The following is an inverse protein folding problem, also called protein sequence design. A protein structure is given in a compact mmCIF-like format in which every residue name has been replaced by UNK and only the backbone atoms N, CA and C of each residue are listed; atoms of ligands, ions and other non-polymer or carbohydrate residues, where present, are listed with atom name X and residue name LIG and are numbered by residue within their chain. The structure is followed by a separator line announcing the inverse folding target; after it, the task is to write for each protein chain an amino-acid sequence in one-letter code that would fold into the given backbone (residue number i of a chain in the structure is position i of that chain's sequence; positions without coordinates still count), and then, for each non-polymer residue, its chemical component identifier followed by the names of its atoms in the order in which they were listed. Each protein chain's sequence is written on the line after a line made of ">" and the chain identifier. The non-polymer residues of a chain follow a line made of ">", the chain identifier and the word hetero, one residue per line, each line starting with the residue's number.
data_IF_063194522130
#
_entry.id   IF_063194522130
#
_cell.length_a   1.000
_cell.length_b   1.000
_cell.length_c   1.000
_cell.angle_alpha   90.00
_cell.angle_beta   90.00
_cell.angle_gamma   90.00
#
_symmetry.space_group_name_H-M   'P 1'
#
loop_
_entity.id
_entity.type
_entity.pdbx_description
1 polymer ?
#
# COMPACT_ATOMS: atom_id res chain seq x y z
N UNK A 1 41.68 -1.14 8.08
CA UNK A 1 41.25 -0.18 8.45
C UNK A 1 39.65 -0.06 7.38
N UNK A 2 40.26 0.27 5.98
CA UNK A 2 39.32 -0.10 4.98
C UNK A 2 37.97 -0.64 4.95
N UNK A 3 38.36 -2.21 5.78
CA UNK A 3 38.01 -3.50 5.56
C UNK A 3 36.69 -3.52 6.38
N UNK A 4 36.98 -2.94 7.92
CA UNK A 4 35.94 -2.87 8.94
C UNK A 4 34.56 -2.12 8.54
N UNK A 5 35.44 -0.24 7.53
CA UNK A 5 34.25 0.49 6.79
C UNK A 5 33.29 -0.56 5.54
N UNK A 6 34.06 -1.20 5.30
CA UNK A 6 33.28 -1.77 4.33
C UNK A 6 32.41 -3.04 4.74
N UNK A 7 31.96 -3.45 5.65
CA UNK A 7 31.17 -4.48 6.60
C UNK A 7 29.78 -3.51 7.51
N UNK A 8 30.11 -2.48 8.36
CA UNK A 8 29.70 -1.19 8.77
C UNK A 8 28.88 -0.59 8.03
N UNK A 9 29.08 -0.36 6.56
CA UNK A 9 28.01 0.71 5.57
C UNK A 9 27.14 -0.14 5.77
N UNK A 10 27.17 -1.28 5.04
CA UNK A 10 25.93 -2.31 4.73
C UNK A 10 25.42 -1.85 5.91
N UNK A 11 25.46 -2.83 7.06
CA UNK A 11 24.68 -2.71 8.24
C UNK A 11 23.98 -1.75 8.85
N UNK A 12 24.66 -0.25 8.42
CA UNK A 12 23.95 0.57 8.84
C UNK A 12 22.75 1.06 8.28
N UNK A 13 23.58 0.80 6.49
CA UNK A 13 21.91 1.23 5.41
C UNK A 13 20.83 0.14 5.71
N UNK A 14 21.17 -0.88 5.88
CA UNK A 14 20.23 -2.05 6.23
C UNK A 14 19.20 -1.82 7.20
N UNK A 15 19.53 -1.05 8.51
CA UNK A 15 19.23 -0.82 9.76
C UNK A 15 18.38 0.65 9.50
N UNK A 16 19.21 1.47 8.69
CA UNK A 16 18.12 2.46 8.14
C UNK A 16 17.04 2.26 7.03
N UNK A 17 17.37 1.02 6.53
CA UNK A 17 16.22 0.96 5.75
C UNK A 17 14.63 0.58 6.73
N UNK A 18 15.31 -0.80 7.61
CA UNK A 18 14.61 -1.34 8.92
C UNK A 18 13.68 -0.07 9.76
N UNK A 19 14.45 1.67 9.90
CA UNK A 19 13.46 2.42 10.54
C UNK A 19 12.38 2.38 9.45
N UNK A 20 13.21 2.76 8.10
CA UNK A 20 11.62 3.57 6.94
C UNK A 20 10.31 2.30 6.85
N UNK A 21 11.09 1.22 7.01
CA UNK A 21 9.93 -0.09 6.82
C UNK A 21 9.09 -0.23 7.90
N UNK A 22 9.98 -0.42 9.58
CA UNK A 22 9.08 0.48 10.45
C UNK A 22 7.73 1.53 10.63
N UNK A 23 8.11 2.65 9.87
CA UNK A 23 8.00 3.85 9.70
C UNK A 23 6.56 3.46 8.51
N UNK A 24 6.83 2.75 7.60
CA UNK A 24 5.82 2.77 6.18
C UNK A 24 4.78 1.84 7.35
N UNK A 25 4.64 0.61 8.03
CA UNK A 25 4.24 -0.16 8.79
C UNK A 25 3.28 0.56 9.69
N UNK A 26 3.96 1.62 10.58
CA UNK A 26 2.62 2.21 11.02
C UNK A 26 2.19 2.44 10.60
N UNK A 27 2.36 3.63 9.11
CA UNK A 27 1.41 4.48 8.56
C UNK A 27 0.29 3.33 8.08
N UNK A 28 0.68 1.97 7.37
CA UNK A 28 -0.17 1.15 7.19
C UNK A 28 -1.14 0.68 8.17
N UNK A 29 -0.86 0.18 9.23
CA UNK A 29 -1.35 -0.06 10.50
C UNK A 29 -2.34 1.36 10.57
N UNK A 30 -2.24 2.24 10.58
CA UNK A 30 -3.10 3.70 11.35
C UNK A 30 -3.92 3.25 9.99
N UNK A 31 -3.59 3.86 8.88
CA UNK A 31 -4.37 3.43 7.18
C UNK A 31 -5.48 2.82 7.62
N UNK A 32 -5.22 1.59 7.65
CA UNK A 32 -6.17 -0.01 7.48
C UNK A 32 -7.24 0.17 8.41
N UNK A 33 -6.57 1.31 9.96
CA UNK A 33 -7.82 1.33 11.09
C UNK A 33 -8.50 2.60 11.13
N UNK A 34 -8.36 3.43 10.02
CA UNK A 34 -9.50 4.25 9.57
C UNK A 34 -10.31 4.27 8.36
N UNK A 35 -9.62 3.23 7.49
CA UNK A 35 -10.50 2.71 6.13
C UNK A 35 -11.10 1.62 6.26
N UNK A 36 -12.46 2.86 6.07
CA UNK A 36 -13.72 1.48 5.89
C UNK A 36 -14.16 1.24 4.44
N UNK A 37 -12.95 1.49 3.75
CA UNK A 37 -12.98 1.20 2.14
C UNK A 37 -13.25 -0.51 1.96
N UNK A 38 -13.56 -0.43 0.65
CA UNK A 38 -13.83 -2.12 -0.12
C UNK A 38 -12.62 -2.75 0.59
N UNK A 39 -12.99 -3.73 0.65
CA UNK A 39 -11.62 -4.97 0.93
C UNK A 39 -10.85 -4.86 -0.04
N UNK A 40 -11.10 -4.77 -1.43
CA UNK A 40 -10.39 -4.93 -2.66
C UNK A 40 -9.43 -3.72 -2.77
N UNK A 41 -9.86 -2.69 -2.29
CA UNK A 41 -8.79 -1.60 -2.23
C UNK A 41 -7.59 -1.75 -1.45
N UNK A 42 -8.06 -1.96 -0.04
CA UNK A 42 -7.00 -2.53 0.33
C UNK A 42 -5.90 -3.35 0.31
N UNK A 43 -6.52 -4.35 -0.29
CA UNK A 43 -5.52 -5.92 -0.92
C UNK A 43 -4.25 -5.41 -1.89
N UNK A 44 -5.58 -4.56 -3.18
CA UNK A 44 -4.15 -3.72 -3.83
C UNK A 44 -3.34 -3.01 -3.32
N UNK A 45 -3.29 -1.90 -2.23
CA UNK A 45 -2.54 -1.10 -1.73
C UNK A 45 -1.46 -1.83 -0.93
N UNK A 46 -1.82 -2.76 -0.33
CA UNK A 46 -1.10 -3.98 0.53
C UNK A 46 0.05 -4.38 0.00
N UNK A 47 -0.61 -5.61 -1.43
CA UNK A 47 0.28 -5.76 -2.48
C UNK A 47 1.31 -4.68 -2.51
N UNK A 48 1.11 -3.61 -3.45
CA UNK A 48 1.99 -2.68 -3.68
C UNK A 48 3.15 -2.05 -2.60
N UNK A 49 2.60 -1.89 -1.27
CA UNK A 49 3.62 -1.46 -0.26
C UNK A 49 4.89 -2.91 -0.13
N UNK A 50 4.00 -4.23 0.20
CA UNK A 50 4.99 -5.53 -0.16
C UNK A 50 6.08 -5.13 -1.62
N UNK A 51 5.51 -5.54 -2.24
CA UNK A 51 5.87 -5.19 -3.69
C UNK A 51 6.99 -4.18 -3.57
N UNK A 52 6.67 -2.88 -3.27
CA UNK A 52 7.82 -1.84 -2.86
C UNK A 52 9.06 -2.37 -1.80
N UNK A 53 8.22 -3.16 -0.97
CA UNK A 53 9.63 -3.11 0.52
C UNK A 53 10.60 -4.32 0.02
N UNK A 54 9.85 -5.00 -0.84
CA UNK A 54 10.45 -6.55 -1.36
C UNK A 54 11.54 -5.48 -2.43
N UNK A 55 11.06 -4.87 -3.51
CA UNK A 55 12.17 -4.14 -4.58
C UNK A 55 13.10 -3.45 -3.66
N UNK A 56 12.77 -2.45 -2.42
CA UNK A 56 13.85 -1.91 -1.97
C UNK A 56 14.88 -2.79 -1.13
N UNK A 57 14.34 -3.86 -0.42
CA UNK A 57 15.28 -4.91 0.32
C UNK A 57 16.22 -5.89 -1.04
N UNK A 58 15.78 -5.89 -2.10
CA UNK A 58 16.78 -6.44 -2.95
C UNK A 58 17.42 -5.88 -3.59
N UNK A 59 16.95 -4.41 -3.96
CA UNK A 59 17.76 -3.10 -4.65
C UNK A 59 19.38 -2.78 -3.45
N UNK A 60 19.14 -2.96 -2.07
CA UNK A 60 19.39 -2.77 -1.37
C UNK A 60 20.86 -4.05 -1.16
N UNK A 61 20.31 -4.86 -1.04
CA UNK A 61 21.12 -6.26 -1.34
C UNK A 61 22.26 -6.40 -2.78
N UNK A 62 21.50 -6.12 -3.60
CA UNK A 62 22.13 -5.69 -5.01
C UNK A 62 23.16 -5.04 -4.57
N UNK A 63 22.81 -3.81 -4.21
CA UNK A 63 24.45 -2.26 -4.19
C UNK A 63 24.79 -3.01 -3.35
N UNK A 64 25.13 -3.49 -2.08
CA UNK A 64 25.75 -3.44 -0.63
C UNK A 64 26.29 -4.71 -0.86
N UNK A 65 25.86 -5.77 -1.18
CA UNK A 65 26.33 -7.05 -1.14
C UNK A 65 26.71 -7.90 -2.40
N UNK A 66 25.99 -7.56 -3.86
CA UNK A 66 26.03 -7.79 -4.75
C UNK A 66 25.38 -9.07 -4.77
N UNK A 67 24.07 -9.54 -3.88
CA UNK A 67 22.87 -10.07 -3.69
C UNK A 67 23.21 -11.03 -3.19
N UNK A 68 23.80 -11.38 -1.86
CA UNK A 68 24.53 -12.14 -1.48
C UNK A 68 23.65 -12.09 0.04
N UNK A 69 22.83 -12.99 0.35
CA UNK A 69 22.25 -13.07 1.95
C UNK A 69 23.08 -13.10 2.64
N UNK A 70 23.12 -11.85 3.97
CA UNK A 70 23.89 -12.56 4.57
C UNK A 70 22.86 -12.28 6.09
N UNK A 71 23.53 -13.24 6.83
CA UNK A 71 22.11 -13.12 8.75
C UNK A 71 22.47 -11.36 9.23
N UNK A 72 23.41 -11.03 8.96
CA UNK A 72 23.53 -9.25 9.73
C UNK A 72 22.59 -8.99 9.18
N UNK A 73 22.08 -9.12 7.75
CA UNK A 73 21.29 -7.81 6.59
C UNK A 73 19.73 -8.13 8.02
N UNK A 74 19.70 -9.55 7.86
CA UNK A 74 18.45 -9.35 8.44
C UNK A 74 18.18 -9.20 9.59
N UNK A 75 19.24 -9.38 10.70
CA UNK A 75 19.52 -8.89 12.03
C UNK A 75 19.41 -7.16 12.22
N UNK A 76 19.83 -6.73 11.10
CA UNK A 76 20.04 -5.21 10.88
C UNK A 76 18.57 -4.71 10.73
N UNK A 77 18.02 -5.11 9.55
CA UNK A 77 16.56 -5.06 9.14
C UNK A 77 15.46 -4.69 10.62
N UNK A 78 15.85 -6.37 10.78
CA UNK A 78 14.61 -6.42 11.88
C UNK A 78 15.11 -5.79 13.20
N UNK A 79 16.46 -5.59 13.44
CA UNK A 79 16.80 -4.55 14.39
C UNK A 79 16.09 -3.28 14.54
N UNK A 80 16.13 -2.38 13.04
CA UNK A 80 16.07 -1.47 12.59
C UNK A 80 14.46 -0.83 13.02
N UNK A 81 13.93 -2.02 12.34
CA UNK A 81 12.25 -2.42 12.43
C UNK A 81 11.64 -2.01 14.11
N UNK A 82 12.32 -3.04 14.99
CA UNK A 82 12.31 -2.58 16.56
C UNK A 82 12.66 -1.15 16.92
N UNK A 83 13.96 -1.07 16.73
CA UNK A 83 14.46 0.35 17.15
C UNK A 83 13.45 1.82 16.88
N UNK A 84 12.77 1.77 15.49
CA UNK A 84 11.55 2.12 14.75
C UNK A 84 10.30 2.27 15.94
N UNK A 85 9.77 1.14 16.33
CA UNK A 85 8.93 1.05 16.85
C UNK A 85 8.73 1.28 18.65
N UNK A 86 10.24 1.13 19.30
CA UNK A 86 10.47 1.69 20.26
C UNK A 86 10.68 3.11 20.61
N UNK A 87 11.60 3.85 19.79
CA UNK A 87 12.34 4.95 19.80
C UNK A 87 11.43 5.74 19.07
N UNK A 88 11.34 6.12 17.76
CA UNK A 88 10.88 7.07 16.82
C UNK A 88 9.02 6.97 16.81
N UNK A 89 8.58 5.88 17.25
CA UNK A 89 6.81 5.45 16.53
C UNK A 89 6.13 6.30 17.99
N UNK A 90 7.16 6.33 18.96
CA UNK A 90 5.95 7.18 19.96
C UNK A 90 5.79 8.33 19.79
N UNK A 91 7.00 8.78 19.27
CA UNK A 91 7.01 10.48 19.33
C UNK A 91 6.35 10.95 17.66
N UNK A 92 6.53 10.11 16.62
CA UNK A 92 5.98 10.54 15.39
C UNK A 92 4.44 10.45 15.54
N UNK A 93 3.82 9.87 16.41
CA UNK A 93 2.17 9.39 16.40
C UNK A 93 1.24 9.91 15.86
N UNK A 94 1.04 11.59 16.42
CA UNK A 94 0.51 12.15 15.99
C UNK A 94 0.34 12.80 14.72
N UNK A 95 1.56 12.89 14.03
CA UNK A 95 1.47 13.25 13.01
C UNK A 95 1.51 12.26 12.03
N UNK A 96 1.78 10.97 12.07
CA UNK A 96 1.60 9.87 11.01
C UNK A 96 0.03 9.32 11.51
N UNK A 97 -0.89 9.37 12.33
CA UNK A 97 -2.29 9.98 12.64
C UNK A 97 -2.54 10.49 11.41
N UNK A 98 -1.99 12.08 11.84
CA UNK A 98 -2.67 12.90 11.08
C UNK A 98 -2.71 12.93 9.23
N UNK A 99 -1.38 12.18 8.71
CA UNK A 99 -1.01 11.81 7.95
C UNK A 99 -1.93 10.30 6.71
N UNK A 100 -2.19 9.96 7.66
CA UNK A 100 -3.17 8.69 7.49
C UNK A 100 -4.65 8.86 7.70
N UNK A 101 -4.77 10.07 7.65
CA UNK A 101 -6.56 10.52 8.02
C UNK A 101 -6.69 11.00 6.78
N UNK A 102 -5.57 11.86 6.37
CA UNK A 102 -5.67 12.53 4.77
C UNK A 102 -5.63 11.99 3.77
N UNK A 103 -4.09 10.52 4.34
CA UNK A 103 -4.48 9.82 2.89
C UNK A 103 -5.75 8.64 2.45
N UNK A 104 -6.70 8.30 3.54
CA UNK A 104 -7.42 7.85 3.48
C UNK A 104 -8.91 8.46 3.09
N UNK A 105 -9.01 10.00 3.25
CA UNK A 105 -9.57 10.68 3.05
C UNK A 105 -9.26 11.07 1.11
N UNK A 106 -8.26 11.39 1.13
CA UNK A 106 -7.99 11.30 -0.30
C UNK A 106 -8.05 10.09 -0.78
N UNK A 107 -8.12 9.56 -0.90
CA UNK A 107 -8.54 7.76 -1.43
C UNK A 107 -10.17 8.01 -1.55
N UNK A 108 -10.57 7.92 -0.18
CA UNK A 108 -11.99 7.98 -0.67
C UNK A 108 -12.77 8.68 -1.72
N UNK A 109 -12.22 10.05 -1.43
CA UNK A 109 -12.58 11.25 -2.59
C UNK A 109 -12.47 10.53 -3.93
N UNK A 110 -11.14 10.40 -4.11
CA UNK A 110 -10.62 9.65 -5.72
C UNK A 110 -11.72 8.31 -5.63
N UNK A 111 -12.29 7.30 -4.64
CA UNK A 111 -12.64 6.15 -5.02
C UNK A 111 -14.37 6.63 -5.30
N UNK A 112 -14.68 7.67 -4.61
CA UNK A 112 -16.49 8.09 -4.58
C UNK A 112 -16.50 8.67 -6.32
N UNK A 113 -15.27 9.07 -6.43
CA UNK A 113 -15.82 10.29 -7.85
C UNK A 113 -15.44 9.27 -9.00
N UNK A 114 -14.47 7.90 -8.61
CA UNK A 114 -14.55 6.91 -10.39
C UNK A 114 -15.46 6.27 -9.63
N UNK A 115 -16.07 5.83 -8.78
CA UNK A 115 -17.38 4.80 -8.99
C UNK A 115 -18.69 5.96 -9.35
N UNK A 116 -19.03 7.16 -9.62
CA UNK A 116 -19.80 7.99 -10.40
C UNK A 116 -19.79 7.22 -12.04
N UNK A 117 -18.73 7.78 -12.74
CA UNK A 117 -19.12 7.06 -13.76
C UNK A 117 -19.62 5.50 -14.38
N UNK A 118 -19.10 4.85 -12.93
CA UNK A 118 -19.49 3.48 -13.29
C UNK A 118 -20.93 3.43 -13.06
N UNK A 119 -21.63 4.33 -11.62
CA UNK A 119 -22.92 4.16 -11.33
C UNK A 119 -23.83 4.89 -12.45
N UNK A 120 -23.23 5.67 -13.65
CA UNK A 120 -23.53 6.20 -14.49
C UNK A 120 -24.22 5.38 -15.40
N UNK A 121 -22.94 4.53 -15.86
CA UNK A 121 -22.87 3.30 -17.03
C UNK A 121 -23.42 2.23 -16.39
N UNK A 122 -24.01 2.27 -15.42
CA UNK A 122 -24.91 0.76 -15.05
C UNK A 122 -26.53 0.99 -15.36
N UNK A 123 -26.43 2.38 -14.98
CA UNK A 123 -28.10 2.88 -14.90
C UNK A 123 -28.18 3.05 -16.51
N UNK A 124 -27.44 3.79 -17.42
CA UNK A 124 -27.62 3.25 -19.26
C UNK A 124 -28.14 2.06 -19.17
N UNK A 125 -27.29 0.78 -18.92
CA UNK A 125 -27.47 -0.54 -19.66
C UNK A 125 -28.44 -1.08 -18.99
N UNK A 126 -29.08 -0.60 -17.66
CA UNK A 126 -30.09 -1.30 -17.55
C UNK A 126 -31.27 -0.55 -17.96
N UNK A 127 -31.55 0.46 -18.40
CA UNK A 127 -32.23 1.40 -19.40
C UNK A 127 -32.38 0.71 -20.34
N UNK A 128 -31.21 0.62 -21.37
CA UNK A 128 -31.18 -0.12 -22.29
C UNK A 128 -32.11 -1.76 -22.16
N UNK A 129 -31.78 -1.95 -21.24
CA UNK A 129 -31.93 -3.92 -21.19
C UNK A 129 -33.54 -3.62 -21.14
N UNK A 130 -34.37 -2.37 -20.02
CA UNK A 130 -36.09 -2.61 -20.09
C UNK A 130 -36.25 -1.92 -21.53
N UNK A 131 -36.16 -1.17 -22.35
CA UNK A 131 -36.38 -0.88 -23.55
C UNK A 131 -36.32 -1.89 -24.62
N UNK A 132 -35.70 -2.43 -25.01
CA UNK A 132 -35.40 -4.07 -25.63
C UNK A 132 -36.16 -5.05 -24.85
N UNK A 133 -36.60 -5.05 -23.77
CA UNK A 133 -37.67 -5.97 -23.12
C UNK A 133 -38.68 -5.41 -23.44
N UNK A 134 -39.22 -4.30 -23.44
CA UNK A 134 -40.46 -3.70 -24.00
C UNK A 134 -40.63 -3.86 -25.15
N UNK A 135 -39.76 -3.82 -26.20
CA UNK A 135 -39.46 -3.93 -27.43
C UNK A 135 -40.51 -5.30 -28.05
N UNK A 136 -39.46 -6.12 -27.30
CA UNK A 136 -40.20 -7.25 -27.54
C UNK A 136 -41.15 -7.76 -27.11
N UNK A 137 -41.50 -7.40 -26.05
CA UNK A 137 -43.00 -7.98 -25.41
C UNK A 137 -44.40 -7.32 -26.46
N UNK A 138 -43.64 -6.25 -27.13
CA UNK A 138 -44.73 -5.46 -28.30
C UNK A 138 -45.21 -6.23 -29.54
N UNK A 139 -43.55 -6.67 -30.17
CA UNK A 139 -43.51 -7.35 -31.19
C UNK A 139 -44.15 -8.66 -31.70
N UNK A 140 -44.23 -9.22 -29.84
CA UNK A 140 -44.99 -10.61 -29.89
C UNK A 140 -47.05 -10.37 -29.71
N UNK A 141 -47.03 -8.96 -29.17
CA UNK A 141 -48.23 -8.53 -28.60
C UNK A 141 -49.12 -8.29 -30.85
N UNK A 142 -48.50 -8.00 -31.22
CA UNK A 142 -48.57 -7.73 -33.05
C UNK A 142 -48.77 -8.75 -34.25
N UNK A 143 -48.34 -9.55 -33.69
CA UNK A 143 -48.54 -11.10 -34.25
C UNK A 143 -49.65 -12.26 -34.31
#
# INVERSE_FOLDING_TARGET
>A
MLWLLAQIKPFVLTLLVGLITGMVFQFYQYSMALSSCSRWLLYMFDFLVWVLILLLVFALLLIINQGEIRIYIILALFGGILLYFQTIAPKTQPLIRRAAKTSVYGIRAMAGKAALPWRWLKKQALSWAEQMRKKMEGDEEEE
#
